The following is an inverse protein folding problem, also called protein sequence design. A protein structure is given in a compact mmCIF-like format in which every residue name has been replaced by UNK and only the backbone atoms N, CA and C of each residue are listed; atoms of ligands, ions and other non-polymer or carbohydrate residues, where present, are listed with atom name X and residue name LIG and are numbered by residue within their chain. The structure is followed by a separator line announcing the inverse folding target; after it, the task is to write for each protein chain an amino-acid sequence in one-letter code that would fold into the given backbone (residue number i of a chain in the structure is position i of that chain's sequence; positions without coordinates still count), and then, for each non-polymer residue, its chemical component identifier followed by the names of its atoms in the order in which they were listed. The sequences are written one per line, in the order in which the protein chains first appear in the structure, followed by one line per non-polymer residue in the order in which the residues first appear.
data_IF_035354075549
#
_entry.id   IF_035354075549
#
_cell.length_a   1.000
_cell.length_b   1.000
_cell.length_c   1.000
_cell.angle_alpha   90.00
_cell.angle_beta   90.00
_cell.angle_gamma   90.00
#
_symmetry.space_group_name_H-M   'P 1'
#
loop_
_entity.id
_entity.type
_entity.pdbx_description
1 polymer ?
#
# COMPACT_ATOMS: atom_id res chain seq x y z
N UNK A 1 6.46 -21.28 12.38
CA UNK A 1 6.02 -20.31 13.23
C UNK A 1 5.09 -20.84 14.79
N UNK A 2 5.27 -20.62 15.48
CA UNK A 2 4.64 -20.98 16.86
C UNK A 2 3.32 -19.52 17.17
N UNK A 3 2.74 -19.98 17.57
CA UNK A 3 1.27 -19.54 17.66
C UNK A 3 1.69 -17.77 18.41
N UNK A 4 2.94 -18.09 19.65
CA UNK A 4 3.18 -16.69 20.06
C UNK A 4 4.25 -16.00 18.87
N UNK A 5 4.74 -16.47 17.86
CA UNK A 5 4.84 -16.00 17.10
C UNK A 5 4.63 -15.42 16.21
N UNK A 6 3.14 -15.72 16.07
CA UNK A 6 2.35 -15.37 14.98
C UNK A 6 1.38 -13.97 15.87
N UNK A 7 1.34 -14.13 16.85
CA UNK A 7 0.91 -13.08 17.60
C UNK A 7 1.71 -11.91 17.70
N UNK A 8 3.10 -11.98 18.13
CA UNK A 8 3.85 -11.02 17.68
C UNK A 8 3.68 -10.78 16.50
N UNK A 9 4.16 -11.19 15.40
CA UNK A 9 4.04 -10.56 14.28
C UNK A 9 2.85 -9.76 13.94
N UNK A 10 1.84 -10.16 13.99
CA UNK A 10 0.99 -9.47 14.02
C UNK A 10 0.74 -8.35 14.45
N UNK A 11 1.28 -8.39 15.78
CA UNK A 11 1.34 -7.06 16.66
C UNK A 11 1.95 -6.23 16.26
N UNK A 12 3.11 -6.24 15.48
CA UNK A 12 4.40 -5.78 15.14
C UNK A 12 4.14 -5.46 14.22
N UNK A 13 3.54 -5.48 13.15
CA UNK A 13 3.19 -5.38 11.85
C UNK A 13 1.89 -4.97 11.45
N UNK A 14 0.86 -4.89 12.34
CA UNK A 14 -0.66 -4.25 11.75
C UNK A 14 -0.65 -2.50 11.49
N UNK A 15 -0.34 -2.22 12.49
CA UNK A 15 -0.46 -0.37 11.79
C UNK A 15 0.09 -0.46 10.42
N UNK A 16 1.67 -0.67 10.36
CA UNK A 16 2.02 -0.46 8.92
C UNK A 16 1.24 -1.44 7.67
N UNK A 17 1.04 -2.47 8.22
CA UNK A 17 0.24 -3.14 7.16
C UNK A 17 -1.01 -2.68 6.90
N UNK A 18 -1.79 -2.30 7.88
CA UNK A 18 -3.24 -1.22 7.74
C UNK A 18 -2.94 0.48 6.47
N UNK A 19 -1.42 0.80 7.27
CA UNK A 19 -1.61 2.23 6.11
C UNK A 19 -1.10 1.74 4.84
N UNK A 20 -0.44 0.76 5.05
CA UNK A 20 0.22 0.60 3.65
C UNK A 20 -1.15 0.70 1.87
N UNK A 21 -2.06 -0.56 3.03
CA UNK A 21 -2.92 -0.60 2.05
C UNK A 21 -4.32 0.20 2.09
N UNK A 22 -4.33 1.05 3.47
CA UNK A 22 -5.32 2.24 3.49
C UNK A 22 -5.01 3.02 2.35
N UNK A 23 -3.55 3.68 2.24
CA UNK A 23 -3.11 4.39 1.24
C UNK A 23 -3.06 4.15 -0.42
N UNK A 24 -3.18 2.78 -0.78
CA UNK A 24 -3.27 2.40 -1.75
C UNK A 24 -4.65 2.57 -2.19
N UNK A 25 -5.80 2.03 -1.39
CA UNK A 25 -7.52 2.19 -1.56
C UNK A 25 -8.35 3.08 -1.47
N UNK A 26 -7.58 3.82 -0.19
CA UNK A 26 -8.13 4.84 0.30
C UNK A 26 -9.93 4.48 0.80
N UNK A 27 -10.38 3.21 1.29
CA UNK A 27 -11.42 2.80 2.15
C UNK A 27 -11.22 1.73 3.39
N UNK A 28 -11.38 2.31 4.54
CA UNK A 28 -11.03 1.97 5.63
C UNK A 28 -11.57 0.63 5.62
N UNK A 29 -12.95 0.32 5.55
CA UNK A 29 -13.53 -0.92 5.30
C UNK A 29 -12.73 -1.92 4.71
N UNK A 30 -12.58 -1.49 3.55
CA UNK A 30 -12.25 -2.76 2.20
C UNK A 30 -10.50 -3.40 3.00
N UNK A 31 -9.72 -2.01 3.65
CA UNK A 31 -8.15 -2.10 3.74
C UNK A 31 -8.09 -3.19 5.26
N UNK A 32 -9.38 -2.79 6.16
CA UNK A 32 -9.52 -3.79 7.19
C UNK A 32 -9.81 -5.29 6.29
N UNK A 33 -10.44 -5.20 5.44
CA UNK A 33 -11.05 -6.96 4.78
C UNK A 33 -9.70 -7.43 4.70
N UNK A 34 -9.47 -6.46 3.62
CA UNK A 34 -7.84 -7.85 3.28
C UNK A 34 -6.92 -7.61 4.24
N UNK A 35 -6.57 -6.95 5.04
CA UNK A 35 -5.79 -6.81 6.28
C UNK A 35 -6.45 -8.28 6.53
N UNK A 36 -7.76 -8.47 7.47
CA UNK A 36 -7.92 -9.45 8.10
C UNK A 36 -7.89 -11.10 7.26
N UNK A 37 -8.14 -10.81 5.96
CA UNK A 37 -7.57 -12.26 5.45
C UNK A 37 -6.47 -12.60 5.04
N UNK A 38 -5.85 -11.38 5.29
CA UNK A 38 -4.00 -11.08 5.23
C UNK A 38 -3.69 -12.59 6.41
N UNK A 39 -4.01 -12.21 7.39
CA UNK A 39 -4.42 -12.58 8.71
C UNK A 39 -4.14 -14.07 8.79
N UNK A 40 -5.36 -14.45 8.21
CA UNK A 40 -6.35 -15.52 7.96
C UNK A 40 -5.27 -16.48 7.23
N UNK A 41 -4.90 -16.03 5.95
CA UNK A 41 -4.37 -16.68 5.20
C UNK A 41 -2.61 -17.21 5.83
N UNK A 42 -1.85 -16.32 6.49
CA UNK A 42 -0.86 -16.44 7.51
C UNK A 42 -1.38 -17.58 8.46
N UNK A 43 -2.05 -17.45 9.16
CA UNK A 43 -2.08 -18.40 10.08
C UNK A 43 -3.06 -19.73 9.55
N UNK A 44 -3.19 -19.74 8.84
CA UNK A 44 -3.47 -20.91 7.40
C UNK A 44 -2.38 -21.72 7.14
N UNK A 45 -0.95 -20.52 7.26
CA UNK A 45 0.51 -21.25 6.61
C UNK A 45 1.04 -21.29 8.00
N UNK A 46 0.77 -21.13 9.11
CA UNK A 46 1.50 -20.59 9.90
C UNK A 46 2.90 -21.80 10.17
N UNK A 47 2.20 -22.85 10.18
CA UNK A 47 3.57 -24.15 9.76
C UNK A 47 4.64 -23.94 9.26
N UNK A 48 4.46 -23.27 7.92
CA UNK A 48 5.34 -23.65 7.00
C UNK A 48 6.04 -22.03 6.86
N UNK A 49 5.62 -20.97 7.23
CA UNK A 49 6.60 -19.51 7.33
C UNK A 49 7.33 -19.47 8.58
N UNK A 50 8.55 -18.90 8.11
CA UNK A 50 9.13 -18.68 9.67
C UNK A 50 9.14 -17.76 10.07
N UNK A 51 9.58 -17.15 11.46
CA UNK A 51 9.19 -15.89 11.64
C UNK A 51 9.80 -14.75 11.20
N UNK A 52 11.19 -15.41 10.38
CA UNK A 52 11.89 -14.21 9.79
C UNK A 52 11.22 -14.19 8.44
N UNK A 53 10.84 -14.27 8.28
CA UNK A 53 10.03 -14.62 6.66
C UNK A 53 8.39 -13.96 6.84
N UNK A 54 8.11 -13.81 7.80
CA UNK A 54 6.45 -13.65 8.22
C UNK A 54 6.26 -12.12 7.46
N UNK A 55 6.74 -11.19 8.01
CA UNK A 55 6.63 -9.73 7.81
C UNK A 55 6.41 -9.34 6.09
N UNK A 56 7.40 -10.38 5.04
CA UNK A 56 7.72 -10.41 3.91
C UNK A 56 5.97 -11.19 3.63
N UNK A 57 6.15 -11.94 4.11
CA UNK A 57 5.36 -13.25 3.31
C UNK A 57 3.47 -11.82 3.55
N UNK A 58 3.26 -11.48 5.24
CA UNK A 58 1.93 -10.85 5.05
C UNK A 58 2.03 -9.83 3.86
N UNK A 59 3.13 -8.87 4.15
CA UNK A 59 2.78 -7.89 2.91
C UNK A 59 2.80 -8.28 1.12
N UNK A 60 3.32 -9.09 0.96
CA UNK A 60 2.76 -9.88 -0.32
C UNK A 60 2.01 -10.63 -0.89
N UNK A 61 1.14 -11.03 0.76
CA UNK A 61 -0.10 -11.63 0.85
C UNK A 61 -0.95 -9.98 1.02
N UNK A 62 -1.28 -9.69 1.43
CA UNK A 62 -1.81 -8.47 1.41
C UNK A 62 -2.02 -7.75 0.05
N UNK A 63 -1.03 -7.67 -0.35
CA UNK A 63 -0.62 -6.58 -1.70
C UNK A 63 -1.33 -8.06 -2.93
N UNK A 64 -0.82 -9.08 -3.16
CA UNK A 64 -2.07 -10.09 -4.21
C UNK A 64 -3.16 -10.24 -3.56
N UNK A 65 -3.99 -9.66 -2.40
CA UNK A 65 -5.36 -9.93 -1.84
C UNK A 65 -5.71 -8.70 -3.05
N UNK A 66 -5.44 -7.64 -2.41
CA UNK A 66 -5.57 -6.14 -2.85
C UNK A 66 -5.80 -6.24 -4.45
N UNK A 67 -4.82 -6.28 -4.86
CA UNK A 67 -5.22 -6.57 -6.51
C UNK A 67 -5.88 -7.28 -6.83
N UNK A 68 -6.21 -9.06 -6.34
CA UNK A 68 -6.88 -9.10 -7.41
C UNK A 68 -8.63 -8.63 -6.77
N UNK A 69 -8.69 -7.75 -5.49
CA UNK A 69 -9.97 -6.98 -5.16
C UNK A 69 -9.82 -5.86 -6.09
N UNK A 70 -9.07 -4.95 -6.45
CA UNK A 70 -9.36 -4.10 -7.32
C UNK A 70 -9.62 -4.79 -8.80
N UNK A 71 -9.22 -5.74 -8.99
CA UNK A 71 -9.48 -6.21 -10.23
C UNK A 71 -10.75 -6.92 -10.72
N UNK A 72 -10.95 -7.56 -9.18
CA UNK A 72 -12.53 -7.66 -9.51
C UNK A 72 -13.64 -6.95 -9.50
N UNK A 73 -13.51 -5.53 -9.13
CA UNK A 73 -14.24 -4.59 -8.61
C UNK A 73 -14.43 -3.48 -10.00
N UNK A 74 -13.25 -3.71 -10.84
CA UNK A 74 -12.84 -3.20 -12.23
C UNK A 74 -14.08 -4.16 -12.95
N UNK A 75 -13.73 -5.29 -13.03
CA UNK A 75 -14.61 -5.73 -14.03
C UNK A 75 -16.21 -5.72 -13.31
N UNK A 76 -16.55 -5.59 -12.05
CA UNK A 76 -18.38 -5.67 -11.61
C UNK A 76 -18.34 -3.69 -12.38
N UNK A 77 -17.78 -3.33 -13.08
CA UNK A 77 -17.84 -1.66 -13.23
C UNK A 77 -18.58 -0.64 -12.42
N UNK A 78 -18.21 -0.91 -11.04
CA UNK A 78 -18.86 -0.30 -10.02
C UNK A 78 -17.80 0.46 -9.46
N UNK A 79 -16.52 0.74 -9.98
CA UNK A 79 -16.01 1.82 -8.79
C UNK A 79 -16.43 2.65 -9.15
N UNK A 80 -16.61 3.17 -9.94
CA UNK A 80 -16.82 4.68 -10.18
C UNK A 80 -17.02 5.59 -9.25
N UNK A 81 -17.69 5.55 -8.56
CA UNK A 81 -18.39 6.52 -7.90
C UNK A 81 -17.96 6.73 -7.10
N UNK A 82 -17.15 5.96 -6.28
CA UNK A 82 -16.35 5.77 -5.31
C UNK A 82 -15.94 6.95 -4.47
N UNK A 83 -15.51 7.28 -5.30
CA UNK A 83 -14.24 8.70 -4.81
C UNK A 83 -15.04 9.51 -5.01
N UNK A 84 -15.24 10.28 -5.22
CA UNK A 84 -15.40 11.22 -5.35
C UNK A 84 -15.53 12.17 -4.03
N UNK A 85 -15.86 11.75 -2.97
CA UNK A 85 -16.00 12.40 -2.11
C UNK A 85 -15.50 12.84 -1.62
N UNK A 86 -14.47 12.96 -1.31
CA UNK A 86 -13.44 12.83 -0.82
C UNK A 86 -13.16 14.21 -0.47
N UNK A 87 -12.63 14.63 -0.68
CA UNK A 87 -12.58 15.62 -0.41
C UNK A 87 -12.83 16.54 0.33
N UNK A 88 -12.84 17.16 0.50
CA UNK A 88 -13.21 18.13 0.74
C UNK A 88 -12.73 18.90 1.98
N UNK A 89 -12.52 19.37 2.53
CA UNK A 89 -12.24 19.85 3.01
C UNK A 89 -11.01 20.28 4.04
N UNK A 90 -10.96 20.90 4.21
CA UNK A 90 -9.95 21.06 5.26
C UNK A 90 -9.18 21.35 5.11
N UNK A 91 -8.97 21.96 4.03
CA UNK A 91 -7.50 22.51 4.45
C UNK A 91 -6.92 23.62 4.95
N UNK A 92 -7.36 23.48 5.93
CA UNK A 92 -6.88 24.49 6.60
C UNK A 92 -4.77 24.15 6.33
N UNK A 93 -4.49 23.57 7.12
CA UNK A 93 -3.39 23.94 6.49
C UNK A 93 -2.90 22.90 6.35
N UNK A 94 -2.78 23.00 4.90
CA UNK A 94 -2.69 22.44 4.39
C UNK A 94 -1.35 21.60 4.74
N UNK A 95 -1.13 21.04 5.23
CA UNK A 95 -0.36 20.20 5.71
C UNK A 95 0.35 19.85 4.03
N UNK A 96 1.30 19.88 4.06
CA UNK A 96 2.28 19.12 3.15
C UNK A 96 1.54 17.88 3.02
N UNK A 97 1.59 16.61 4.29
CA UNK A 97 1.00 15.16 4.42
C UNK A 97 -0.22 15.14 3.48
N UNK A 98 -0.86 16.31 3.68
CA UNK A 98 -2.23 16.13 2.65
C UNK A 98 -2.25 16.47 1.00
N UNK A 99 -1.13 17.57 1.00
CA UNK A 99 -0.96 17.69 -0.42
C UNK A 99 -0.04 16.06 -0.93
N UNK A 100 0.53 15.46 -0.37
CA UNK A 100 1.53 14.34 -0.69
C UNK A 100 0.58 13.27 -0.57
N UNK A 101 -0.59 13.31 0.47
CA UNK A 101 -1.82 11.96 0.46
C UNK A 101 -2.87 12.21 -1.20
N UNK A 102 -2.87 13.91 -1.52
CA UNK A 102 -3.39 13.53 -2.45
C UNK A 102 -2.83 13.04 -3.97
N UNK A 103 -1.38 13.25 -3.74
CA UNK A 103 -0.58 13.36 -5.18
C UNK A 103 -0.85 11.75 -4.95
N UNK A 104 -0.43 10.74 -3.65
CA UNK A 104 -0.23 9.60 -4.10
C UNK A 104 -1.37 8.89 -4.60
N UNK A 105 -2.82 9.76 -4.29
CA UNK A 105 -3.93 8.86 -5.22
C UNK A 105 -3.90 9.20 -6.58
N UNK A 106 -3.12 10.11 -7.30
CA UNK A 106 -2.97 10.60 -8.97
C UNK A 106 -2.25 9.69 -9.38
N UNK A 107 -1.12 9.04 -8.92
CA UNK A 107 -0.24 7.93 -9.07
C UNK A 107 -0.97 6.36 -9.72
N UNK A 108 -0.42 6.39 -11.09
CA UNK A 108 -0.88 4.81 -10.95
C UNK A 108 -0.61 3.77 -10.07
N UNK A 109 -1.35 2.35 -9.71
CA UNK A 109 -1.81 1.98 -9.23
C UNK A 109 0.49 1.67 -8.49
N UNK A 110 0.74 1.22 -9.30
CA UNK A 110 2.16 0.01 -9.92
C UNK A 110 3.21 1.35 -8.67
N UNK A 111 2.83 2.37 -9.31
CA UNK A 111 4.06 3.35 -9.15
C UNK A 111 3.56 3.89 -7.42
N UNK A 112 2.21 3.90 -7.37
CA UNK A 112 2.21 4.18 -5.53
C UNK A 112 2.30 2.99 -5.15
N UNK A 113 2.40 1.86 -5.46
CA UNK A 113 2.53 0.84 -4.93
C UNK A 113 4.20 0.61 -4.09
N UNK A 114 4.97 0.63 -4.95
CA UNK A 114 6.28 0.53 -5.03
C UNK A 114 6.77 1.82 -4.19
N UNK A 115 6.46 2.96 -4.52
CA UNK A 115 7.02 4.09 -3.57
C UNK A 115 6.37 3.73 -2.23
N UNK A 116 5.42 3.43 -1.63
CA UNK A 116 4.83 3.39 -0.28
C UNK A 116 5.88 2.12 0.30
N UNK A 117 6.12 1.20 -0.77
CA UNK A 117 6.93 -0.44 0.22
C UNK A 117 8.37 0.37 0.44
N UNK A 118 8.69 1.38 -0.32
CA UNK A 118 9.85 1.54 -0.58
C UNK A 118 10.33 3.06 0.72
N UNK A 119 9.85 4.11 0.60
CA UNK A 119 9.69 5.13 1.35
C UNK A 119 9.07 5.29 2.87
N UNK A 120 8.09 4.79 2.75
CA UNK A 120 7.07 4.72 4.27
C UNK A 120 7.23 3.39 4.76
N UNK A 121 8.05 1.97 3.79
CA UNK A 121 7.92 0.67 4.75
C UNK A 121 9.67 0.41 4.66
N UNK A 122 10.31 0.91 4.12
CA UNK A 122 11.37 0.69 4.10
C UNK A 122 12.43 -0.29 3.48
N UNK A 123 11.59 -0.92 2.65
CA UNK A 123 11.91 -2.31 2.33
C UNK A 123 13.22 -1.70 0.89
N UNK A 124 13.94 -2.47 0.47
CA UNK A 124 14.96 -2.60 -0.27
C UNK A 124 14.13 -3.09 -1.63
N UNK A 125 15.21 -2.62 -2.88
CA UNK A 125 14.70 -3.13 -4.49
C UNK A 125 13.83 -4.43 -4.49
N UNK A 126 14.95 -5.10 -3.92
CA UNK A 126 14.59 -6.77 -4.25
C UNK A 126 13.65 -7.17 -3.24
N UNK A 127 13.52 -6.82 -2.41
CA UNK A 127 12.15 -7.27 -1.73
C UNK A 127 11.24 -6.84 -2.34
N UNK A 128 10.89 -5.01 -2.60
CA UNK A 128 9.66 -4.71 -3.07
C UNK A 128 9.41 -5.86 -4.68
N UNK A 129 10.25 -6.09 -5.37
CA UNK A 129 10.36 -6.82 -6.59
C UNK A 129 9.28 -8.37 -6.42
N UNK A 130 10.03 -8.61 -5.17
CA UNK A 130 9.12 -10.01 -4.72
C UNK A 130 7.95 -9.72 -4.25
N UNK A 131 7.38 -8.33 -3.17
CA UNK A 131 6.39 -8.46 -3.17
C UNK A 131 5.26 -7.99 -4.27
N UNK A 132 5.87 -7.42 -5.47
CA UNK A 132 5.18 -7.00 -6.08
C UNK A 132 5.12 -7.59 -7.78
N UNK A 133 5.80 -8.57 -7.55
CA UNK A 133 6.18 -9.55 -8.78
C UNK A 133 7.13 -8.65 -9.89
N UNK A 134 7.55 -7.47 -9.72
CA UNK A 134 8.33 -7.19 -10.89
C UNK A 134 9.99 -7.29 -10.44
N UNK A 135 10.58 -7.24 -11.44
CA UNK A 135 12.45 -7.35 -11.58
C UNK A 135 12.58 -6.02 -11.01
N UNK A 136 14.05 -6.12 -10.51
CA UNK A 136 14.62 -4.97 -9.60
C UNK A 136 14.44 -3.76 -10.77
N UNK A 137 14.81 -3.90 -12.21
CA UNK A 137 14.99 -2.56 -12.68
C UNK A 137 13.36 -2.22 -12.93
N UNK A 138 12.83 -2.57 -13.36
CA UNK A 138 11.24 -2.04 -13.18
C UNK A 138 10.77 -1.57 -11.59
N UNK A 139 11.22 -2.00 -10.86
CA UNK A 139 11.22 -1.26 -9.41
C UNK A 139 11.68 0.08 -8.83
N UNK A 140 12.85 -0.11 -9.86
CA UNK A 140 13.93 1.35 -9.63
C UNK A 140 12.88 2.15 -10.90
N UNK A 141 12.55 2.14 -12.23
CA UNK A 141 12.33 2.56 -12.60
C UNK A 141 10.62 3.09 -12.40
N UNK A 142 9.95 2.56 -11.54
CA UNK A 142 8.20 2.65 -11.33
C UNK A 142 8.84 3.58 -9.89
N UNK A 143 9.70 3.54 -9.23
CA UNK A 143 10.32 4.31 -8.03
C UNK A 143 10.44 5.89 -8.43
N UNK A 144 11.51 5.89 -9.45
CA UNK A 144 12.06 6.92 -10.10
C UNK A 144 10.54 7.74 -10.75
N UNK A 145 9.51 7.12 -11.20
CA UNK A 145 8.30 7.98 -11.95
C UNK A 145 7.52 8.22 -11.05
N UNK A 146 7.34 7.43 -9.72
CA UNK A 146 6.88 7.96 -8.85
C UNK A 146 7.44 9.39 -8.81
N UNK A 147 8.59 9.12 -7.75
CA UNK A 147 9.10 10.57 -7.40
C UNK A 147 9.26 11.49 -8.00
N UNK A 148 9.34 11.42 -9.07
CA UNK A 148 9.32 12.72 -9.85
C UNK A 148 8.01 13.56 -10.29
N UNK A 149 6.92 12.60 -9.86
CA UNK A 149 5.89 13.21 -10.24
C UNK A 149 5.25 13.80 -8.83
N UNK A 150 5.71 13.02 -8.06
CA UNK A 150 5.23 13.84 -6.44
C UNK A 150 6.66 15.31 -5.93
N UNK A 151 7.28 14.73 -6.61
CA UNK A 151 7.96 15.97 -6.72
C UNK A 151 7.45 17.38 -7.03
N UNK A 152 6.90 16.47 -8.24
CA UNK A 152 6.34 18.02 -9.10
C UNK A 152 5.01 18.87 -8.88
N UNK A 153 4.03 17.54 -8.34
CA UNK A 153 2.62 17.86 -7.72
C UNK A 153 3.01 18.87 -7.02
N UNK A 154 3.94 18.57 -5.74
CA UNK A 154 4.18 19.21 -4.12
C UNK A 154 4.94 20.22 -4.68
N UNK A 155 5.58 20.81 -5.75
CA UNK A 155 6.30 22.44 -6.50
C UNK A 155 5.02 23.15 -6.65
N UNK A 156 4.04 22.35 -7.91
CA UNK A 156 2.83 23.18 -8.20
C UNK A 156 1.91 23.24 -7.24
N UNK A 157 1.64 22.50 -6.38
CA UNK A 157 0.89 23.27 -5.53
C UNK A 157 1.25 24.45 -4.23
N UNK A 158 2.63 24.42 -4.30
CA UNK A 158 3.59 25.49 -3.38
C UNK A 158 3.73 27.07 -4.13
N UNK A 159 2.86 26.91 -5.44
CA UNK A 159 3.43 27.86 -6.11
C UNK A 159 1.68 28.29 -6.09
N UNK A 160 0.77 27.79 -6.18
CA UNK A 160 -0.54 27.94 -5.99
C UNK A 160 -0.42 28.99 -4.71
N UNK A 161 0.06 28.63 -3.82
CA UNK A 161 -0.12 29.36 -2.72
C UNK A 161 0.21 30.59 -2.28
#
# INVERSE_FOLDING_TARGET
MTVEEFNKTVDQHADNLYRFILKNIKDTEKARDIVQDTYEKLWLKVSDVESTNAKSYMFTTAYRTMIDRIRREKKQGDMAEANMYSLSHSRQYSDLKEILNEALTKLPEIQRSVILLRDYEGYNYAEIGEITNLNESQVKVYIFRARTFLKNYIGAMENVI
#
